data_IF_255467103922
#
_entry.id   IF_255467103922
#
_cell.length_a   1.000
_cell.length_b   1.000
_cell.length_c   1.000
_cell.angle_alpha   90.00
_cell.angle_beta   90.00
_cell.angle_gamma   90.00
#
_symmetry.space_group_name_H-M   'P 1'
#
loop_
_entity.id
_entity.type
_entity.pdbx_description
1 polymer ?
#
# COMPACT_ATOMS: atom_id res chain seq x y z
N UNK A 1 -9.91 19.22 -14.67
CA UNK A 1 -9.31 18.26 -13.79
C UNK A 1 -9.96 18.86 -12.07
N UNK A 2 -10.61 18.22 -11.64
CA UNK A 2 -11.24 18.71 -10.35
C UNK A 2 -10.18 18.70 -9.28
N UNK A 3 -10.36 19.44 -7.91
CA UNK A 3 -9.16 19.45 -6.98
C UNK A 3 -10.19 18.26 -6.29
N UNK A 4 -9.72 17.53 -5.70
CA UNK A 4 -9.47 16.29 -4.56
C UNK A 4 -9.90 17.05 -3.33
N UNK A 5 -11.10 17.28 -3.38
CA UNK A 5 -11.71 17.70 -2.00
C UNK A 5 -11.23 17.00 -1.07
N UNK A 6 -10.50 16.69 0.24
CA UNK A 6 -10.58 15.89 1.28
C UNK A 6 -11.53 15.43 1.95
N UNK A 7 -12.31 14.97 1.30
CA UNK A 7 -13.95 14.07 1.79
C UNK A 7 -13.91 12.55 1.86
N UNK A 8 -13.75 12.74 3.38
CA UNK A 8 -13.63 11.33 3.80
C UNK A 8 -13.29 9.86 3.83
N UNK A 9 -12.79 9.68 2.43
CA UNK A 9 -13.01 8.95 2.13
C UNK A 9 -12.06 7.62 1.48
N UNK A 10 -10.64 8.01 2.64
CA UNK A 10 -9.90 7.15 3.05
C UNK A 10 -9.19 7.16 4.30
N UNK A 11 -10.47 7.09 5.40
CA UNK A 11 -10.07 7.04 6.49
C UNK A 11 -8.99 5.94 7.60
N UNK A 12 -8.74 5.08 6.61
CA UNK A 12 -8.05 3.73 6.93
C UNK A 12 -6.23 4.54 6.79
N UNK A 13 -6.02 5.59 6.09
CA UNK A 13 -4.61 5.45 6.01
C UNK A 13 -3.98 6.83 7.20
N UNK A 14 -2.86 6.86 7.67
CA UNK A 14 -2.43 7.38 8.85
C UNK A 14 -2.35 8.85 8.31
N UNK A 15 -2.26 9.51 8.88
CA UNK A 15 -2.09 11.20 9.14
C UNK A 15 -0.88 11.71 7.91
N UNK A 16 0.19 11.14 8.04
CA UNK A 16 1.31 11.27 7.42
C UNK A 16 1.39 11.18 6.10
N UNK A 17 0.40 10.32 5.63
CA UNK A 17 0.14 10.01 3.85
C UNK A 17 -0.41 11.18 3.01
N UNK A 18 0.13 11.91 2.60
CA UNK A 18 -0.72 12.76 1.78
C UNK A 18 -1.16 12.43 0.42
N UNK A 19 -2.42 12.12 0.56
CA UNK A 19 -2.51 11.93 -0.73
C UNK A 19 -2.47 12.59 -2.09
N UNK A 20 -2.34 12.16 -3.46
CA UNK A 20 -1.84 13.21 -4.44
C UNK A 20 -3.00 13.04 -5.70
N UNK A 21 -3.92 11.29 -5.39
CA UNK A 21 -4.36 11.16 -6.67
C UNK A 21 -5.75 9.72 -6.08
N UNK A 22 -6.62 9.56 -6.29
CA UNK A 22 -7.18 8.26 -6.29
C UNK A 22 -8.32 7.93 -7.02
N UNK A 23 -8.37 6.58 -7.62
CA UNK A 23 -9.71 6.48 -8.30
C UNK A 23 -9.91 5.25 -7.41
N UNK A 24 -10.98 4.53 -8.20
CA UNK A 24 -11.77 3.18 -8.05
C UNK A 24 -10.89 2.16 -7.35
N UNK A 25 -9.47 1.87 -7.47
CA UNK A 25 -8.27 0.58 -7.77
C UNK A 25 -7.29 1.11 -7.04
N UNK A 26 -6.79 2.39 -6.92
CA UNK A 26 -5.82 2.86 -6.63
C UNK A 26 -5.57 3.82 -5.67
N UNK A 27 -4.94 4.46 -4.70
CA UNK A 27 -4.34 5.33 -3.93
C UNK A 27 -2.84 5.49 -4.47
N UNK A 28 -2.71 7.02 -4.80
CA UNK A 28 -1.24 7.49 -4.99
C UNK A 28 -1.01 8.56 -3.55
N UNK A 29 -0.07 8.68 -3.40
CA UNK A 29 0.45 9.57 -2.20
C UNK A 29 1.92 9.87 -1.80
N UNK A 30 2.01 10.22 -0.56
CA UNK A 30 3.81 10.24 -0.72
C UNK A 30 4.02 10.32 0.79
N UNK A 31 4.99 9.60 1.64
CA UNK A 31 5.32 9.72 2.63
C UNK A 31 7.31 10.51 2.82
N UNK A 32 7.29 10.91 4.09
CA UNK A 32 8.60 11.49 3.89
C UNK A 32 9.95 10.72 4.50
N UNK A 33 9.60 9.75 5.32
CA UNK A 33 10.22 8.61 6.24
C UNK A 33 9.81 6.90 6.05
N UNK A 34 10.64 6.43 5.72
CA UNK A 34 10.55 4.65 5.56
C UNK A 34 9.73 4.50 6.91
N UNK A 35 9.73 5.22 8.36
CA UNK A 35 8.99 4.69 9.20
C UNK A 35 7.61 4.76 8.59
N UNK A 36 7.15 6.03 8.04
CA UNK A 36 5.58 6.09 7.59
C UNK A 36 5.78 5.50 7.12
N UNK A 37 6.47 4.94 5.85
CA UNK A 37 6.23 4.18 4.74
C UNK A 37 5.86 2.58 5.53
N UNK A 38 6.37 1.88 6.37
CA UNK A 38 6.13 0.78 7.49
C UNK A 38 4.43 1.52 7.88
N UNK A 39 4.26 2.28 9.29
CA UNK A 39 3.21 2.50 9.21
C UNK A 39 1.80 2.75 8.28
N UNK A 40 2.34 3.35 7.31
CA UNK A 40 1.18 3.10 5.98
C UNK A 40 0.80 2.05 5.51
N UNK A 41 2.00 1.38 5.33
CA UNK A 41 1.71 -0.74 4.82
C UNK A 41 1.00 -1.62 6.37
N UNK A 42 1.37 -0.75 7.09
CA UNK A 42 0.23 -1.80 8.92
C UNK A 42 -0.88 -1.35 8.47
N UNK A 43 -1.40 0.02 8.48
CA UNK A 43 -2.72 0.26 7.87
C UNK A 43 -3.35 -0.43 7.26
N UNK A 44 -2.42 -0.58 5.74
CA UNK A 44 -3.25 -1.34 4.77
C UNK A 44 -3.52 -2.30 5.04
N UNK A 45 -2.54 -2.86 5.58
CA UNK A 45 -2.92 -4.52 5.56
C UNK A 45 -3.42 -4.47 6.53
N UNK A 46 -3.78 -3.98 7.94
CA UNK A 46 -4.71 -4.25 8.70
C UNK A 46 -6.69 -3.99 7.74
N UNK A 47 -6.48 -2.85 7.32
CA UNK A 47 -7.64 -2.68 6.55
C UNK A 47 -8.33 -3.71 6.03
N UNK A 48 -7.28 -4.15 4.90
CA UNK A 48 -7.51 -5.40 3.73
C UNK A 48 -7.45 -6.76 4.65
N UNK A 49 -6.89 -7.12 5.31
CA UNK A 49 -6.51 -8.13 6.38
C UNK A 49 -5.65 -9.23 5.16
N UNK A 50 -4.89 -8.66 4.26
CA UNK A 50 -3.76 -8.88 3.63
C UNK A 50 -2.22 -9.07 3.65
N UNK A 51 -1.81 -9.97 3.36
CA UNK A 51 -0.15 -9.20 3.44
C UNK A 51 0.43 -8.52 2.37
N UNK A 52 1.39 -7.99 2.07
CA UNK A 52 1.78 -7.75 0.80
C UNK A 52 3.67 -8.03 0.83
N UNK A 53 3.86 -8.76 0.52
CA UNK A 53 5.49 -9.65 -0.16
C UNK A 53 6.07 -9.05 -0.77
N UNK A 54 7.20 -8.70 -0.59
CA UNK A 54 8.12 -8.11 -1.61
C UNK A 54 8.55 -9.01 -2.95
N UNK A 55 8.44 -8.44 -4.13
CA UNK A 55 8.12 -9.25 -4.97
C UNK A 55 9.31 -8.46 -6.12
N UNK A 56 9.93 -7.49 -6.46
CA UNK A 56 10.95 -6.63 -6.91
C UNK A 56 11.24 -5.83 -6.20
N UNK A 57 12.87 -5.47 -5.97
CA UNK A 57 13.44 -4.38 -5.31
C UNK A 57 14.46 -4.39 -5.75
N UNK A 58 14.63 -2.72 -6.26
CA UNK A 58 16.13 -2.53 -7.62
C UNK A 58 16.15 -1.12 -6.40
N UNK A 59 17.48 -0.84 -6.15
CA UNK A 59 18.16 -0.15 -5.59
C UNK A 59 18.90 0.26 -6.17
N UNK A 60 18.86 1.90 -6.80
CA UNK A 60 20.10 2.48 -7.75
C UNK A 60 20.97 2.75 -6.93
N UNK A 61 22.41 2.14 -6.58
CA UNK A 61 23.78 2.45 -5.84
C UNK A 61 24.46 3.73 -6.37
N UNK A 62 23.87 3.75 -7.74
CA UNK A 62 24.75 4.69 -8.62
C UNK A 62 24.77 6.44 -7.92
N UNK A 63 25.54 6.98 -7.62
CA UNK A 63 25.74 8.53 -6.75
C UNK A 63 25.09 8.99 -8.10
N UNK A 64 24.93 10.49 -7.54
CA UNK A 64 24.91 11.36 -8.74
C UNK A 64 26.24 11.43 -9.25
N UNK A 65 26.56 11.21 -10.60
CA UNK A 65 26.97 11.66 -11.23
C UNK A 65 27.00 11.45 -12.88
N UNK A 66 28.22 11.80 -13.60
CA UNK A 66 27.62 11.61 -15.54
C UNK A 66 27.05 10.80 -15.66
N UNK A 67 26.46 9.26 -15.21
CA UNK A 67 25.87 8.15 -15.39
C UNK A 67 24.33 8.70 -14.95
N UNK A 68 24.26 9.15 -13.97
CA UNK A 68 22.49 9.70 -13.47
C UNK A 68 22.18 10.30 -14.82
N UNK A 69 22.31 10.99 -15.33
CA UNK A 69 21.69 12.00 -16.49
C UNK A 69 20.98 11.00 -17.33
N UNK A 70 21.04 9.82 -17.41
CA UNK A 70 20.73 8.86 -18.25
C UNK A 70 19.23 8.81 -17.68
N UNK A 71 19.23 8.78 -16.70
CA UNK A 71 17.95 8.49 -15.56
C UNK A 71 17.07 9.48 -15.19
N UNK A 72 17.08 10.57 -15.42
CA UNK A 72 16.11 11.87 -15.15
C UNK A 72 15.13 11.78 -15.71
N UNK A 73 13.80 11.70 -14.74
CA UNK A 73 12.56 11.44 -14.85
C UNK A 73 11.71 12.54 -14.50
N UNK A 74 10.28 12.73 -15.12
CA UNK A 74 9.80 13.39 -14.41
C UNK A 74 8.44 13.16 -13.30
N UNK A 75 8.58 13.88 -12.11
CA UNK A 75 7.62 13.42 -10.91
C UNK A 75 6.47 14.20 -11.87
N UNK A 76 5.24 13.96 -11.46
CA UNK A 76 4.12 14.64 -11.51
C UNK A 76 3.14 15.34 -10.94
N UNK A 77 3.44 14.43 -9.48
CA UNK A 77 1.83 14.03 -8.33
C UNK A 77 2.27 14.93 -6.92
N UNK A 78 3.30 16.66 -7.19
CA UNK A 78 3.67 17.13 -6.29
C UNK A 78 3.09 18.48 -6.68
N UNK A 79 2.53 18.73 -5.46
CA UNK A 79 1.67 20.27 -5.43
C UNK A 79 2.15 20.93 -4.32
N UNK A 80 2.67 22.15 -5.29
CA UNK A 80 3.41 23.28 -4.51
C UNK A 80 2.67 24.81 -5.15
N UNK A 81 2.53 25.14 -3.53
CA UNK A 81 1.41 26.51 -3.93
C UNK A 81 0.52 26.27 -4.20
N UNK A 82 -0.05 25.18 -4.35
CA UNK A 82 -1.28 25.15 -4.62
C UNK A 82 -1.90 25.05 -6.18
N UNK A 83 -0.41 24.49 -6.88
CA UNK A 83 -0.30 24.61 -8.61
C UNK A 83 -0.21 23.24 -8.01
N UNK A 84 -0.18 22.12 -9.50
CA UNK A 84 0.31 20.92 -9.75
C UNK A 84 1.58 21.22 -10.68
N UNK A 85 2.69 20.87 -9.89
CA UNK A 85 3.80 21.00 -10.39
C UNK A 85 4.74 20.06 -11.47
N UNK A 86 5.23 19.55 -12.09
CA UNK A 86 6.06 18.80 -12.50
C UNK A 86 7.53 19.00 -12.33
N UNK A 87 7.91 18.10 -11.13
CA UNK A 87 9.65 18.05 -10.72
C UNK A 87 10.77 17.37 -11.47
N UNK A 88 11.33 17.36 -11.82
CA UNK A 88 12.44 16.55 -12.50
C UNK A 88 13.23 15.66 -11.28
N UNK A 89 13.31 14.89 -11.78
CA UNK A 89 14.11 13.70 -10.20
C UNK A 89 14.49 12.40 -10.96
N UNK A 90 15.23 11.81 -9.94
CA UNK A 90 15.73 10.49 -10.13
C UNK A 90 15.41 9.63 -8.82
N UNK A 91 14.92 8.11 -9.66
CA UNK A 91 14.54 7.41 -8.91
C UNK A 91 15.51 6.66 -8.03
N UNK A 92 15.99 6.93 -6.91
CA UNK A 92 16.73 6.00 -6.20
C UNK A 92 16.41 4.47 -5.55
N UNK A 93 15.15 4.21 -5.67
CA UNK A 93 14.65 3.18 -4.81
C UNK A 93 13.41 2.67 -5.71
N UNK A 94 13.02 1.59 -6.03
CA UNK A 94 11.88 0.83 -6.62
C UNK A 94 11.76 -0.47 -5.89
N UNK A 95 10.06 -0.27 -4.99
CA UNK A 95 9.84 -1.92 -4.32
C UNK A 95 8.56 -1.79 -4.75
N UNK A 96 8.33 -3.01 -5.33
CA UNK A 96 6.64 -3.48 -5.73
C UNK A 96 6.63 -4.81 -4.94
N UNK A 97 5.74 -4.91 -4.35
CA UNK A 97 4.90 -5.91 -3.32
C UNK A 97 3.62 -6.09 -4.02
N UNK A 98 3.44 -7.43 -3.69
CA UNK A 98 2.52 -8.18 -4.37
C UNK A 98 1.57 -8.79 -3.14
N UNK A 99 0.23 -8.91 -3.46
CA UNK A 99 -0.75 -9.51 -2.40
C UNK A 99 -0.12 -10.67 -2.36
N UNK A 100 -0.57 -11.52 -1.14
CA UNK A 100 -0.25 -12.65 -0.57
C UNK A 100 -0.84 -13.90 -1.22
N UNK A 101 -2.20 -13.71 -1.87
CA UNK A 101 -3.09 -14.31 -2.75
C UNK A 101 -2.66 -14.04 -4.11
N UNK A 102 -1.43 -13.14 -4.67
CA UNK A 102 -1.17 -12.73 -6.17
C UNK A 102 -0.59 -14.35 -6.29
N UNK A 103 -0.35 -14.21 -7.90
CA UNK A 103 0.89 -15.08 -8.90
C UNK A 103 1.68 -15.59 -8.43
N UNK A 104 1.89 -16.33 -8.70
CA UNK A 104 3.57 -17.14 -8.11
C UNK A 104 4.51 -15.95 -7.41
N UNK A 105 5.12 -16.40 -6.35
CA UNK A 105 6.11 -15.17 -6.41
C UNK A 105 7.18 -15.86 -7.56
N UNK A 106 8.20 -14.87 -7.44
CA UNK A 106 9.93 -15.26 -8.19
C UNK A 106 10.32 -16.58 -7.51
N UNK A 107 10.29 -17.28 -8.96
CA UNK A 107 10.84 -18.61 -9.12
C UNK A 107 12.18 -18.26 -9.04
N UNK A 108 13.63 -18.21 -7.71
CA UNK A 108 14.75 -18.36 -8.25
C UNK A 108 15.07 -19.19 -8.95
N UNK A 109 15.16 -19.14 -10.15
CA UNK A 109 16.03 -20.43 -11.25
C UNK A 109 16.75 -21.20 -10.03
N UNK A 110 16.81 -22.52 -10.30
CA UNK A 110 17.25 -23.51 -9.24
C UNK A 110 18.23 -23.21 -9.61
N UNK A 111 19.21 -22.74 -8.72
CA UNK A 111 20.91 -22.97 -8.98
C UNK A 111 21.11 -24.39 -8.58
N UNK A 112 21.59 -25.04 -9.71
CA UNK A 112 22.49 -25.95 -9.72
C UNK A 112 22.65 -27.08 -8.87
N UNK A 113 21.95 -27.36 -8.25
CA UNK A 113 22.57 -28.56 -6.68
C UNK A 113 22.74 -29.25 -7.55
N UNK A 114 24.26 -29.80 -7.17
CA UNK A 114 24.54 -30.62 -7.85
C UNK A 114 23.84 -31.60 -7.06
N UNK A 115 23.60 -33.09 -8.05
CA UNK A 115 22.93 -34.11 -7.11
C UNK A 115 23.57 -34.77 -5.90
N UNK A 116 23.70 -34.80 -5.03
CA UNK A 116 24.58 -35.30 -4.17
C UNK A 116 23.44 -36.70 -4.14
N UNK A 117 24.33 -37.93 -4.23
CA UNK A 117 23.72 -39.08 -4.83
C UNK A 117 23.56 -39.84 -3.47
N UNK A 118 23.62 -39.34 -2.37
CA UNK A 118 23.80 -40.47 -0.93
C UNK A 118 22.72 -40.74 -0.52
N UNK A 119 21.28 -40.15 -0.39
CA UNK A 119 20.52 -40.73 -0.05
C UNK A 119 18.81 -41.08 -0.94
N UNK A 120 18.95 -42.04 -1.31
CA UNK A 120 18.28 -43.20 -2.03
C UNK A 120 16.88 -43.31 -1.56
N UNK A 121 16.99 -43.56 -0.23
CA UNK A 121 15.28 -43.70 0.71
C UNK A 121 14.62 -42.63 0.98
N UNK A 122 15.13 -41.33 1.04
CA UNK A 122 14.04 -39.86 0.80
C UNK A 122 13.27 -39.75 -0.48
N UNK A 123 13.56 -40.82 -1.48
CA UNK A 123 12.44 -40.43 -2.44
C UNK A 123 11.14 -40.26 -1.95
N UNK A 124 10.64 -40.80 -1.07
CA UNK A 124 9.01 -40.86 -1.47
C UNK A 124 8.55 -39.93 0.17
N UNK A 125 9.19 -38.81 0.11
CA UNK A 125 8.38 -37.72 0.70
C UNK A 125 7.11 -37.65 -0.62
N UNK A 126 6.02 -37.51 -0.44
CA UNK A 126 5.07 -37.18 -1.78
C UNK A 126 5.00 -35.54 -0.63
N UNK A 127 5.71 -34.82 -1.44
CA UNK A 127 4.94 -33.66 -1.75
C UNK A 127 3.63 -33.66 -1.63
N UNK A 128 2.95 -33.12 -0.52
CA UNK A 128 1.49 -32.68 -0.17
C UNK A 128 1.75 -31.76 -0.34
N UNK A 129 1.49 -30.85 -1.88
CA UNK A 129 1.24 -29.58 -2.58
C UNK A 129 0.45 -29.21 -1.92
N UNK A 130 0.58 -28.36 -0.87
CA UNK A 130 -0.44 -27.52 0.02
C UNK A 130 -0.72 -26.69 -1.49
N UNK A 131 -2.09 -26.80 -1.67
CA UNK A 131 -2.51 -25.78 -2.92
C UNK A 131 -2.45 -24.44 -2.58
N UNK A 132 -1.36 -23.89 -3.02
CA UNK A 132 -1.31 -22.92 -2.82
C UNK A 132 -2.60 -21.80 -2.71
N UNK A 133 -2.93 -21.06 -2.01
CA UNK A 133 -3.93 -19.95 -1.18
C UNK A 133 -3.75 -19.04 -2.70
N UNK A 134 -2.68 -18.79 -3.37
CA UNK A 134 -2.57 -18.32 -4.83
C UNK A 134 -4.11 -18.33 -5.72
N UNK A 135 -4.26 -16.79 -5.78
CA UNK A 135 -5.62 -17.08 -6.95
C UNK A 135 -4.93 -16.11 -7.76
N UNK A 136 -4.10 -15.44 -7.88
CA UNK A 136 -3.67 -14.98 -8.91
C UNK A 136 -4.26 -13.11 -8.79
N UNK A 137 -3.84 -12.64 -7.69
CA UNK A 137 -4.69 -11.30 -7.49
C UNK A 137 -3.80 -10.15 -7.98
N UNK A 138 -4.03 -9.42 -8.53
CA UNK A 138 -3.00 -8.68 -9.30
C UNK A 138 -2.45 -6.92 -8.58
N UNK A 139 -3.40 -7.39 -7.32
CA UNK A 139 -3.07 -5.93 -6.53
C UNK A 139 -1.58 -6.11 -6.30
N UNK A 140 -0.89 -4.49 -6.37
CA UNK A 140 0.09 -4.85 -5.70
C UNK A 140 0.56 -3.04 -4.87
N UNK A 141 1.21 -2.89 -4.34
CA UNK A 141 1.57 -1.86 -3.52
C UNK A 141 3.11 -1.60 -4.05
N UNK A 142 2.98 -0.03 -4.53
CA UNK A 142 4.48 0.04 -5.42
C UNK A 142 5.10 1.24 -4.67
N UNK A 143 6.42 1.31 -4.16
CA UNK A 143 7.38 2.53 -3.36
C UNK A 143 8.69 2.87 -4.15
N UNK A 144 8.31 4.16 -4.40
CA UNK A 144 9.32 4.87 -5.50
C UNK A 144 9.88 5.86 -4.28
N UNK A 145 11.32 5.43 -4.08
CA UNK A 145 12.30 7.10 -3.10
C UNK A 145 12.75 7.90 -4.72
N UNK A 146 12.34 8.94 -4.88
CA UNK A 146 12.80 10.06 -5.40
C UNK A 146 13.80 10.61 -5.03
N UNK A 147 14.70 11.45 -5.26
CA UNK A 147 15.45 12.42 -5.09
C UNK A 147 14.81 13.58 -6.13
N UNK A 148 14.75 14.45 -5.76
CA UNK A 148 13.28 15.94 -6.45
C UNK A 148 14.77 16.91 -6.67
N UNK A 149 14.69 17.89 -7.73
CA UNK A 149 15.22 18.90 -8.22
C UNK A 149 14.27 20.03 -8.40
N UNK A 150 14.00 20.67 -7.43
CA UNK A 150 12.27 21.55 -7.04
C UNK A 150 13.05 22.89 -7.86
N UNK A 151 14.27 23.19 -8.13
CA UNK A 151 14.83 24.44 -8.55
C UNK A 151 14.24 24.48 -10.09
N UNK A 152 13.97 23.10 -10.38
CA UNK A 152 13.82 22.85 -11.75
C UNK A 152 12.39 22.71 -12.16
N UNK A 153 11.79 23.28 -10.85
CA UNK A 153 10.07 22.66 -11.17
C UNK A 153 9.04 23.58 -11.94
N UNK A 154 8.23 22.97 -12.77
CA UNK A 154 7.55 23.63 -13.93
C UNK A 154 6.19 23.37 -13.40
N UNK A 155 4.79 24.35 -13.38
CA UNK A 155 3.63 24.34 -13.81
C UNK A 155 3.31 22.84 -14.96
N UNK A 156 2.77 21.98 -14.31
CA UNK A 156 2.06 21.19 -15.34
C UNK A 156 1.10 21.45 -16.48
N UNK A 157 0.36 23.11 -16.58
CA UNK A 157 -0.64 23.31 -17.50
C UNK A 157 0.86 23.57 -18.42
N UNK A 158 1.81 24.26 -18.57
CA UNK A 158 2.93 25.43 -19.15
C UNK A 158 3.84 24.27 -19.73
N UNK A 159 3.65 22.45 -19.20
CA UNK A 159 5.09 22.10 -19.38
C UNK A 159 5.00 21.46 -20.80
N UNK A 160 5.53 22.13 -22.08
CA UNK A 160 5.66 21.46 -22.66
C UNK A 160 6.80 20.57 -23.39
N UNK A 161 6.81 19.86 -24.19
CA UNK A 161 7.80 18.48 -24.90
C UNK A 161 9.00 19.72 -24.85
N UNK A 162 9.23 20.38 -25.40
CA UNK A 162 9.95 21.49 -25.90
C UNK A 162 10.81 22.18 -24.45
N UNK A 163 10.14 22.83 -23.37
CA UNK A 163 10.06 22.82 -22.57
C UNK A 163 10.93 22.16 -21.71
N UNK A 164 10.31 21.05 -21.23
CA UNK A 164 11.00 19.84 -20.48
C UNK A 164 12.31 19.89 -21.05
N UNK A 165 12.39 19.39 -22.62
CA UNK A 165 14.09 19.14 -22.60
C UNK A 165 15.14 20.23 -22.36
N UNK A 166 14.33 21.78 -22.69
CA UNK A 166 15.23 22.47 -22.14
C UNK A 166 15.63 22.57 -20.77
N UNK A 167 14.92 22.51 -20.00
CA UNK A 167 15.15 22.28 -18.69
C UNK A 167 16.00 21.11 -17.97
N UNK A 168 15.64 20.30 -18.82
CA UNK A 168 16.35 18.88 -18.88
C UNK A 168 17.75 18.96 -19.41
N UNK A 169 18.33 19.80 -19.98
CA UNK A 169 19.69 20.31 -20.07
C UNK A 169 19.84 21.39 -18.96
N UNK A 170 19.21 22.09 -18.60
CA UNK A 170 20.01 22.66 -17.41
C UNK A 170 19.99 21.94 -16.25
N UNK A 171 19.63 20.45 -16.30
CA UNK A 171 19.45 19.73 -15.00
C UNK A 171 21.25 19.39 -14.83
N UNK A 172 21.11 18.86 -16.33
CA UNK A 172 22.31 18.57 -16.34
C UNK A 172 23.81 19.30 -16.57
N UNK A 173 23.66 20.22 -16.74
CA UNK A 173 24.71 21.41 -16.37
C UNK A 173 24.91 21.46 -15.11
N UNK A 174 23.86 22.08 -14.30
CA UNK A 174 24.32 21.70 -12.85
C UNK A 174 24.45 20.56 -12.04
N UNK A 175 23.80 19.35 -12.07
CA UNK A 175 24.87 18.50 -11.90
C UNK A 175 26.39 17.95 -11.85
N UNK A 176 26.53 18.70 -13.36
CA UNK A 176 28.08 18.80 -13.29
C UNK A 176 28.67 19.60 -12.63
N UNK A 177 27.90 21.21 -12.36
CA UNK A 177 28.32 21.57 -11.37
C UNK A 177 28.66 21.72 -9.91
N UNK A 178 27.58 20.26 -9.42
CA UNK A 178 27.51 20.12 -8.07
C UNK A 178 26.90 20.97 -7.27
N UNK A 179 25.84 22.20 -7.64
CA UNK A 179 25.11 23.63 -7.05
C UNK A 179 23.45 22.96 -7.24
N UNK A 180 23.23 22.26 -6.60
CA UNK A 180 21.87 21.70 -6.79
C UNK A 180 21.45 21.69 -5.40
N UNK A 181 19.90 22.34 -5.02
CA UNK A 181 18.84 21.66 -3.29
C UNK A 181 18.08 20.25 -4.35
N UNK A 182 18.34 19.49 -3.62
CA UNK A 182 17.69 18.02 -3.36
C UNK A 182 16.40 17.68 -2.45
N UNK A 183 15.68 17.35 -2.70
CA UNK A 183 14.45 16.67 -2.00
C UNK A 183 14.45 15.37 -1.89
N UNK A 184 14.06 14.45 -1.23
CA UNK A 184 13.86 13.48 -1.15
C UNK A 184 12.71 13.08 -0.89
N UNK A 185 11.61 12.22 -1.65
CA UNK A 185 10.10 12.09 -1.35
C UNK A 185 10.05 10.09 -1.80
N UNK A 186 9.23 9.54 -0.98
CA UNK A 186 8.69 8.32 -1.02
C UNK A 186 7.37 8.58 -1.68
N UNK A 187 7.46 8.27 -2.92
CA UNK A 187 5.86 7.93 -3.48
C UNK A 187 5.67 6.49 -3.27
N UNK A 188 4.04 6.63 -2.86
CA UNK A 188 3.11 4.98 -2.56
C UNK A 188 1.98 4.77 -3.43
N UNK A 189 1.80 3.76 -4.22
CA UNK A 189 1.13 3.28 -5.13
C UNK A 189 0.08 2.48 -4.56
N UNK A 190 -1.31 2.62 -3.83
CA UNK A 190 -1.49 1.60 -2.50
C UNK A 190 -2.93 1.10 -3.32
N UNK A 191 -2.92 -0.39 -3.48
CA UNK A 191 -4.09 -0.76 -4.29
C UNK A 191 -5.36 -0.33 -2.98
N UNK A 192 -6.36 -0.54 -3.42
CA UNK A 192 -8.02 -0.22 -3.13
C UNK A 192 -8.73 -1.60 -3.36
N UNK A 193 -9.27 -1.89 -2.66
CA UNK A 193 -10.15 -3.12 -2.25
C UNK A 193 -11.21 -3.83 -3.98
N UNK A 194 -11.10 -2.95 -4.98
CA UNK A 194 -11.34 -3.10 -6.19
C UNK A 194 -10.22 -3.48 -6.92
N UNK A 195 -9.03 -3.63 -6.77
CA UNK A 195 -7.34 -4.06 -7.24
C UNK A 195 -7.41 -5.47 -6.88
N UNK A 196 -8.06 -5.79 -5.45
CA UNK A 196 -8.12 -7.07 -5.53
C UNK A 196 -8.90 -8.07 -5.99
N UNK A 197 -8.30 -8.70 -7.35
CA UNK A 197 -9.14 -9.75 -7.85
C UNK A 197 -9.02 -10.77 -7.42
N UNK A 198 -9.90 -12.07 -8.20
CA UNK A 198 -9.93 -13.32 -7.40
C UNK A 198 -9.59 -14.09 -6.53
N UNK A 199 -9.91 -13.11 -5.07
CA UNK A 199 -10.03 -13.16 -3.90
C UNK A 199 -10.91 -12.02 -3.26
N UNK A 200 -11.82 -12.86 -2.14
CA UNK A 200 -12.18 -11.71 -1.47
C UNK A 200 -11.71 -10.80 -0.27
N UNK A 201 -11.43 -9.97 0.56
CA UNK A 201 -11.06 -8.90 1.61
C UNK A 201 -12.24 -9.07 2.66
N UNK A 202 -12.32 -10.57 2.77
CA UNK A 202 -13.02 -10.67 4.17
C UNK A 202 -12.84 -9.93 5.43
N UNK A 203 -13.40 -8.75 6.02
CA UNK A 203 -13.03 -8.61 7.07
C UNK A 203 -13.67 -9.49 7.91
N UNK A 204 -14.49 -10.42 7.86
CA UNK A 204 -15.29 -11.37 8.57
C UNK A 204 -13.99 -12.59 8.61
N UNK A 205 -12.87 -12.84 8.06
CA UNK A 205 -12.70 -14.23 7.56
C UNK A 205 -11.52 -13.89 8.86
N UNK A 206 -11.49 -13.00 10.06
CA UNK A 206 -10.98 -13.43 11.27
C UNK A 206 -11.44 -14.09 12.33
N UNK A 207 -13.22 -14.98 12.11
CA UNK A 207 -13.92 -15.74 12.94
C UNK A 207 -14.34 -16.77 11.98
N UNK A 208 -13.59 -16.96 11.11
CA UNK A 208 -14.22 -18.11 10.19
C UNK A 208 -13.48 -19.63 9.95
N UNK A 209 -12.83 -19.93 11.00
CA UNK A 209 -11.81 -20.97 11.66
C UNK A 209 -13.46 -21.26 13.16
N UNK A 210 -13.74 -22.11 13.08
CA UNK A 210 -14.59 -22.78 14.31
C UNK A 210 -13.46 -22.45 15.31
N UNK A 211 -13.84 -21.70 16.05
CA UNK A 211 -12.90 -21.63 17.83
C UNK A 211 -13.18 -23.12 18.16
N UNK A 212 -11.78 -23.64 18.42
CA UNK A 212 -11.70 -24.85 19.01
C UNK A 212 -13.07 -24.75 20.31
N UNK A 213 -13.47 -25.75 20.53
CA UNK A 213 -14.22 -25.41 21.67
C UNK A 213 -13.83 -25.69 23.23
N UNK A 214 -12.50 -25.86 23.44
CA UNK A 214 -11.29 -25.68 24.30
C UNK A 214 -11.30 -23.75 24.27
N UNK A 215 -11.06 -23.19 23.64
CA UNK A 215 -10.41 -21.61 23.34
C UNK A 215 -11.57 -20.96 23.81
N UNK A 216 -13.31 -21.51 23.02
CA UNK A 216 -14.20 -21.34 23.71
C UNK A 216 -14.80 -21.26 24.92
N UNK A 217 -14.42 -22.52 25.45
CA UNK A 217 -15.12 -22.31 26.68
C UNK A 217 -13.51 -21.80 27.55
N UNK A 218 -12.55 -21.84 27.47
CA UNK A 218 -11.64 -20.43 28.07
C UNK A 218 -12.43 -19.30 28.36
N UNK A 219 -12.14 -18.74 26.96
CA UNK A 219 -13.09 -17.31 26.95
C UNK A 219 -14.18 -17.45 27.60
N UNK A 220 -15.16 -17.74 27.89
CA UNK A 220 -16.52 -17.74 28.22
C UNK A 220 -16.10 -18.08 30.36
N UNK A 221 -15.03 -19.07 30.37
CA UNK A 221 -14.53 -18.80 31.88
C UNK A 221 -14.03 -17.57 32.45
N UNK A 222 -13.14 -16.80 31.40
CA UNK A 222 -12.48 -15.56 32.00
C UNK A 222 -13.23 -14.92 31.78
N UNK A 223 -14.55 -14.57 30.90
CA UNK A 223 -15.48 -13.58 31.18
C UNK A 223 -16.36 -13.78 32.43
N UNK A 224 -17.03 -14.70 32.71
CA UNK A 224 -17.61 -15.37 34.02
C UNK A 224 -16.40 -15.49 35.10
N UNK A 225 -15.26 -15.27 35.08
CA UNK A 225 -14.80 -15.34 36.27
C UNK A 225 -14.19 -13.50 36.11
N UNK A 226 -14.66 -12.67 35.25
CA UNK A 226 -14.45 -11.42 35.29
C UNK A 226 -13.15 -10.68 35.33
N UNK A 227 -12.54 -11.45 34.52
CA UNK A 227 -10.71 -11.45 33.98
C UNK A 227 -10.81 -10.42 32.86
N UNK A 228 -11.60 -10.92 31.85
CA UNK A 228 -12.10 -9.93 31.16
C UNK A 228 -12.53 -8.64 31.00
N UNK A 229 -13.24 -8.04 31.98
CA UNK A 229 -14.14 -6.48 32.50
C UNK A 229 -13.39 -5.85 33.12
N UNK A 230 -12.41 -5.11 32.55
CA UNK A 230 -11.90 -3.78 33.18
C UNK A 230 -11.30 -2.94 32.31
N UNK A 231 -11.83 -3.10 31.64
CA UNK A 231 -11.46 -2.04 30.49
C UNK A 231 -13.16 -0.81 30.97
N UNK A 232 -12.71 0.25 31.81
CA UNK A 232 -13.73 1.22 32.37
C UNK A 232 -13.28 2.25 31.50
N UNK A 233 -13.36 2.77 30.38
CA UNK A 233 -14.12 3.82 29.34
C UNK A 233 -15.26 4.05 29.33
N UNK A 234 -15.90 4.99 29.96
CA UNK A 234 -17.01 5.43 30.33
C UNK A 234 -18.17 4.94 29.44
N UNK A 235 -18.91 4.13 30.17
CA UNK A 235 -20.49 3.91 29.82
C UNK A 235 -21.49 4.58 29.67
N UNK A 236 -20.96 5.96 29.74
CA UNK A 236 -22.07 7.05 29.31
C UNK A 236 -22.08 7.69 27.80
N UNK A 237 -21.07 7.15 27.03
CA UNK A 237 -21.33 7.11 25.39
C UNK A 237 -22.23 5.93 24.39
N UNK A 238 -22.07 4.60 24.95
CA UNK A 238 -22.73 3.72 24.24
C UNK A 238 -24.45 4.11 24.54
N UNK A 239 -25.10 4.16 25.52
CA UNK A 239 -26.32 4.72 25.65
C UNK A 239 -26.87 5.69 24.85
N UNK A 240 -26.35 6.45 24.22
CA UNK A 240 -26.84 7.65 23.54
C UNK A 240 -26.95 6.96 22.18
N UNK A 241 -26.47 6.20 21.79
CA UNK A 241 -26.26 5.56 20.08
C UNK A 241 -27.56 4.79 19.84
N UNK A 242 -27.75 3.95 21.08
CA UNK A 242 -28.74 2.98 20.89
C UNK A 242 -30.40 3.48 20.73
N UNK A 243 -30.82 4.81 21.43
CA UNK A 243 -31.65 5.27 21.18
C UNK A 243 -32.40 6.40 19.88
N UNK A 244 -31.57 6.22 19.14
CA UNK A 244 -31.50 7.02 17.72
C UNK A 244 -32.01 5.88 16.50
N UNK A 245 -31.88 4.63 17.02
CA UNK A 245 -32.30 3.22 16.01
C UNK A 245 -33.99 2.73 15.95
N UNK A 246 -34.74 3.07 17.01
CA UNK A 246 -35.98 2.87 17.59
C UNK A 246 -37.05 2.99 16.44
N UNK A 247 -37.03 4.47 16.38
CA UNK A 247 -38.20 4.95 15.91
C UNK A 247 -38.57 5.12 14.13
N UNK A 248 -38.23 4.44 13.56
CA UNK A 248 -38.28 3.84 12.06
C UNK A 248 -39.03 2.94 11.83
N UNK A 249 -39.29 2.32 12.10
CA UNK A 249 -40.51 0.79 11.85
C UNK A 249 -41.82 1.26 12.41
N UNK A 250 -42.93 2.29 11.46
CA UNK A 250 -44.19 2.18 11.45
C UNK A 250 -44.76 1.97 10.46
N UNK A 251 -45.37 0.79 10.53
CA UNK A 251 -46.94 0.12 9.45
C UNK A 251 -46.67 0.19 8.00
N UNK A 252 -46.79 -1.21 7.88
CA UNK A 252 -47.38 -1.77 6.77
C UNK A 252 -48.73 -1.13 6.16
N UNK A 253 -49.72 -1.42 5.64
CA UNK A 253 -50.27 -2.72 4.91
C UNK A 253 -50.39 -2.89 3.37
N UNK A 254 -49.91 -4.17 3.33
CA UNK A 254 -51.39 -5.20 2.87
C UNK A 254 -52.94 -4.70 2.25
N UNK A 255 -52.46 -4.95 1.23
CA UNK A 255 -53.80 -4.97 0.39
C UNK A 255 -53.94 -6.51 -0.97
N UNK A 256 -54.63 -7.01 -0.60
CA UNK A 256 -54.96 -8.29 -1.50
C UNK A 256 -55.23 -7.56 -2.68
N UNK A 257 -55.18 -7.92 -4.40
CA UNK A 257 -56.04 -8.75 -4.69
C UNK A 257 -55.24 -9.49 -5.98
#
# INVERSE_FOLDING_TARGET
MAAIGSTGEHLFLPECFEVSFADDKIIRGHVQSAREVQETLDAVNKEFNTAFNSWFKKINKEKLGPDAESRLLWYTDLQLQGTTCIVPGLVLQNDVMVCDRGGRPYNPKPTNVQKDEDHAYLRQKRSRLQLTKKTGCEAKVKIKTWTLFEDFSMEKATATKWKKAVKMKEIKEALKAGDMRETTVIQMEIPLAASHTNHTLAVENCISRTISREVRSKVEELVQAGRLGECTHSQEDAAALCARTISAEGTAPSQRR
#
